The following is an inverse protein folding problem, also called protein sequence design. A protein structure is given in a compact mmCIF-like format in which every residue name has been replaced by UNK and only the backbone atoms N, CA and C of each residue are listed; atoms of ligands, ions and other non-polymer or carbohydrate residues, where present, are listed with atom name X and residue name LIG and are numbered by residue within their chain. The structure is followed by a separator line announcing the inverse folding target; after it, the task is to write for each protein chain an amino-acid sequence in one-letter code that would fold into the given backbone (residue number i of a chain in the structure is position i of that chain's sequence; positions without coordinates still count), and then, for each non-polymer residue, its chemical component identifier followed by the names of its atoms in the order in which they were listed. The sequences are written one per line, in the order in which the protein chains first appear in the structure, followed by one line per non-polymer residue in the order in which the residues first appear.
data_IF_368245873951
#
_entry.id   IF_368245873951
#
_cell.length_a   1.000
_cell.length_b   1.000
_cell.length_c   1.000
_cell.angle_alpha   90.00
_cell.angle_beta   90.00
_cell.angle_gamma   90.00
#
_symmetry.space_group_name_H-M   'P 1'
#
loop_
_entity.id
_entity.type
_entity.pdbx_description
1 polymer ?
#
# COMPACT_ATOMS: atom_id res chain seq x y z
N UNK A 1 -1.85 16.31 -31.11
CA UNK A 1 -3.35 16.18 -30.36
C UNK A 1 -3.04 15.24 -28.84
N UNK A 2 -2.93 16.36 -27.82
CA UNK A 2 -2.98 15.50 -26.24
C UNK A 2 -4.35 14.46 -26.14
N UNK A 3 -5.00 13.55 -26.11
CA UNK A 3 -6.12 12.32 -26.13
C UNK A 3 -6.42 12.60 -24.57
N UNK A 4 -8.26 12.64 -24.44
CA UNK A 4 -8.30 11.90 -23.10
C UNK A 4 -7.62 11.03 -22.43
N UNK A 5 -7.36 9.92 -23.42
CA UNK A 5 -6.90 8.93 -22.74
C UNK A 5 -5.53 9.10 -22.03
N UNK A 6 -4.55 10.08 -22.01
CA UNK A 6 -3.44 10.12 -21.24
C UNK A 6 -3.99 10.17 -19.42
N UNK A 7 -5.17 10.20 -18.90
CA UNK A 7 -5.55 10.95 -17.71
C UNK A 7 -6.23 9.72 -16.77
N UNK A 8 -5.18 8.90 -16.31
CA UNK A 8 -5.59 7.75 -15.31
C UNK A 8 -6.19 8.45 -13.85
N UNK A 9 -6.97 7.88 -13.51
CA UNK A 9 -7.77 7.31 -12.47
C UNK A 9 -6.80 6.49 -11.21
N UNK A 10 -6.77 6.55 -10.35
CA UNK A 10 -6.07 5.71 -8.93
C UNK A 10 -5.90 4.53 -9.49
N UNK A 11 -7.21 3.74 -9.63
CA UNK A 11 -7.12 2.26 -9.76
C UNK A 11 -6.40 1.86 -11.05
N UNK A 12 -6.32 2.81 -12.55
CA UNK A 12 -5.55 2.86 -13.46
C UNK A 12 -4.07 3.01 -12.98
N UNK A 13 -4.30 3.93 -12.28
CA UNK A 13 -2.50 4.29 -12.63
C UNK A 13 -1.95 3.31 -11.56
N UNK A 14 -2.69 2.47 -10.16
CA UNK A 14 -1.98 1.58 -10.13
C UNK A 14 -1.42 0.01 -10.88
N UNK A 15 -2.81 -0.11 -11.72
CA UNK A 15 -2.15 -0.89 -12.73
C UNK A 15 -1.26 -0.87 -13.47
N UNK A 16 -1.04 0.20 -14.11
CA UNK A 16 -0.04 0.43 -14.91
C UNK A 16 1.35 0.58 -14.01
N UNK A 17 1.84 0.67 -12.74
CA UNK A 17 2.63 0.70 -11.79
C UNK A 17 2.59 -0.62 -11.00
N UNK A 18 1.56 -1.94 -11.08
CA UNK A 18 1.88 -2.63 -10.45
C UNK A 18 1.64 -2.87 -8.91
N UNK A 19 0.79 -1.92 -8.40
CA UNK A 19 0.61 -1.83 -7.15
C UNK A 19 -0.68 -1.66 -6.78
N UNK A 20 -0.78 -2.02 -5.52
CA UNK A 20 -1.95 -1.52 -4.80
C UNK A 20 -2.66 -0.10 -4.83
N UNK A 21 -4.16 -0.01 -5.27
CA UNK A 21 -4.40 1.85 -5.14
C UNK A 21 -4.09 2.58 -4.10
N UNK A 22 -4.14 1.97 -2.90
CA UNK A 22 -3.74 2.56 -1.51
C UNK A 22 -2.18 3.49 -1.10
N UNK A 23 -1.26 2.04 -1.95
CA UNK A 23 -0.39 2.47 -2.38
C UNK A 23 0.56 3.85 -3.03
N UNK A 24 0.00 3.97 -4.35
CA UNK A 24 -0.69 4.81 -5.52
C UNK A 24 -1.10 6.23 -4.25
N UNK A 25 -2.16 6.11 -3.71
CA UNK A 25 -2.62 7.18 -3.16
C UNK A 25 -1.97 7.70 -2.37
N UNK A 26 -1.04 7.25 -1.38
CA UNK A 26 0.21 7.11 -0.25
C UNK A 26 0.87 7.95 -0.66
N UNK A 27 1.97 7.25 -1.73
CA UNK A 27 2.46 7.85 -2.75
C UNK A 27 1.99 9.23 -3.04
N UNK A 28 0.74 9.73 -3.92
CA UNK A 28 0.46 11.04 -4.45
C UNK A 28 0.26 11.73 -3.20
N UNK A 29 0.26 11.49 -2.21
CA UNK A 29 -0.54 12.35 -0.72
C UNK A 29 1.24 13.10 0.28
N UNK A 30 1.91 12.25 -0.17
CA UNK A 30 3.13 12.59 0.19
C UNK A 30 3.97 13.29 -1.12
N UNK A 31 3.35 13.57 -2.08
CA UNK A 31 4.23 14.01 -3.13
C UNK A 31 5.20 13.53 -4.04
N UNK A 32 5.21 12.10 -3.90
CA UNK A 32 6.16 10.96 -4.44
C UNK A 32 5.68 11.27 -5.95
N UNK A 33 4.84 11.08 -5.89
CA UNK A 33 4.11 10.83 -7.28
C UNK A 33 2.87 11.89 -7.84
N UNK A 34 3.64 12.38 -9.04
CA UNK A 34 2.95 13.55 -9.66
C UNK A 34 1.17 13.24 -9.94
N UNK A 35 0.47 14.05 -9.42
CA UNK A 35 -0.77 14.19 -9.18
C UNK A 35 -1.51 15.57 -9.66
N UNK A 36 -2.79 15.34 -10.24
CA UNK A 36 -3.44 16.58 -10.27
C UNK A 36 -4.96 16.28 -9.98
N UNK A 37 -5.61 17.41 -9.07
CA UNK A 37 -6.97 16.98 -9.06
C UNK A 37 -8.00 17.68 -9.82
N UNK A 38 -9.05 17.36 -10.16
CA UNK A 38 -10.11 17.66 -10.71
C UNK A 38 -10.63 18.95 -9.82
N UNK A 39 -11.85 19.36 -10.36
CA UNK A 39 -12.53 20.32 -9.84
C UNK A 39 -13.06 19.94 -8.47
N UNK A 40 -14.00 18.79 -8.76
CA UNK A 40 -14.29 17.67 -7.64
C UNK A 40 -13.45 16.96 -6.72
N UNK A 41 -11.87 17.31 -7.11
CA UNK A 41 -10.66 16.77 -5.51
C UNK A 41 -10.52 15.29 -5.95
N UNK A 42 -10.96 14.81 -6.99
CA UNK A 42 -10.24 13.60 -7.76
C UNK A 42 -9.04 13.54 -8.31
N UNK A 43 -8.44 12.13 -7.29
CA UNK A 43 -6.93 12.78 -8.13
C UNK A 43 -6.38 11.90 -9.75
N UNK A 44 -5.90 12.83 -10.65
CA UNK A 44 -5.47 12.36 -11.99
C UNK A 44 -3.82 12.06 -11.63
N UNK A 45 -3.62 11.15 -12.54
CA UNK A 45 -2.29 10.98 -12.87
C UNK A 45 -2.02 10.86 -14.54
N UNK A 46 -1.25 11.55 -15.14
CA UNK A 46 -0.71 11.19 -16.33
C UNK A 46 -0.12 9.92 -16.91
N UNK A 47 -0.13 9.21 -17.56
CA UNK A 47 0.03 8.05 -18.39
C UNK A 47 1.57 7.91 -18.19
N UNK A 48 2.44 9.46 -19.07
CA UNK A 48 3.25 9.56 -19.32
C UNK A 48 4.20 9.90 -18.07
N UNK A 49 3.74 10.47 -17.13
CA UNK A 49 4.55 10.72 -15.96
C UNK A 49 4.84 9.40 -15.35
N UNK A 50 3.67 8.41 -15.25
CA UNK A 50 3.53 7.38 -14.14
C UNK A 50 4.79 5.82 -15.06
N UNK A 51 4.81 6.05 -16.35
CA UNK A 51 5.39 5.30 -17.38
C UNK A 51 6.86 5.86 -16.84
N UNK A 52 7.08 7.67 -16.82
CA UNK A 52 8.76 7.92 -16.66
C UNK A 52 8.94 7.91 -15.27
N UNK A 53 7.69 7.51 -14.22
CA UNK A 53 8.30 7.96 -12.97
C UNK A 53 8.56 6.06 -12.51
N UNK A 54 7.47 4.88 -12.98
CA UNK A 54 8.16 3.46 -12.91
C UNK A 54 9.58 3.34 -13.59
N UNK A 55 10.09 4.41 -14.94
CA UNK A 55 11.70 4.10 -15.38
C UNK A 55 12.44 4.53 -14.75
N UNK A 56 11.80 6.03 -14.36
CA UNK A 56 12.85 6.59 -13.50
C UNK A 56 12.96 6.28 -11.95
N UNK A 57 11.91 5.66 -11.28
CA UNK A 57 12.15 5.16 -10.10
C UNK A 57 12.96 4.30 -9.74
N UNK A 58 13.33 3.35 -10.91
CA UNK A 58 14.79 2.64 -11.18
C UNK A 58 15.69 3.20 -11.14
N UNK A 59 16.36 4.51 -11.32
CA UNK A 59 17.06 5.55 -10.87
C UNK A 59 16.95 5.83 -10.06
N UNK A 60 16.09 6.90 -9.18
CA UNK A 60 15.69 7.15 -8.19
C UNK A 60 15.93 5.91 -6.75
N UNK A 61 15.32 4.85 -6.60
CA UNK A 61 15.50 3.74 -6.40
C UNK A 61 16.65 2.98 -6.13
N UNK A 62 17.65 3.17 -6.88
CA UNK A 62 19.18 3.28 -7.30
C UNK A 62 19.36 4.33 -5.70
N UNK A 63 19.12 5.25 -6.20
CA UNK A 63 19.08 6.31 -4.94
C UNK A 63 18.63 6.62 -3.17
N UNK A 64 17.37 5.99 -3.40
CA UNK A 64 16.82 5.98 -2.26
C UNK A 64 16.41 4.23 -1.80
N UNK A 65 17.62 3.60 -1.32
CA UNK A 65 17.99 2.08 -1.43
C UNK A 65 16.38 1.61 -0.61
N UNK A 66 15.62 1.24 -1.20
CA UNK A 66 14.40 0.18 -0.83
C UNK A 66 15.24 -0.99 -2.01
N UNK A 67 15.62 -2.10 -1.35
CA UNK A 67 16.31 -3.17 -1.64
C UNK A 67 15.30 -3.86 -2.70
N UNK A 68 15.55 -4.64 -3.09
CA UNK A 68 14.84 -6.18 -4.07
C UNK A 68 13.57 -6.51 -2.77
N UNK A 69 14.54 -6.95 -1.83
CA UNK A 69 13.80 -7.33 -0.77
C UNK A 69 12.47 -6.82 0.49
N UNK A 70 12.86 -5.68 0.09
CA UNK A 70 11.81 -4.61 0.72
C UNK A 70 10.52 -4.43 -0.60
N UNK A 71 10.74 -4.50 -1.96
CA UNK A 71 9.92 -4.33 -2.81
C UNK A 71 9.03 -5.84 -2.96
N UNK A 72 8.90 -7.05 -3.06
CA UNK A 72 9.01 -8.43 -2.55
C UNK A 72 7.92 -8.24 -1.47
N UNK A 73 8.29 -7.62 -0.20
CA UNK A 73 7.70 -7.59 1.09
C UNK A 73 6.54 -6.64 0.84
N UNK A 74 7.14 -5.44 0.17
CA UNK A 74 5.59 -4.78 0.16
C UNK A 74 4.27 -5.11 -0.92
N UNK A 75 4.70 -5.66 -2.18
CA UNK A 75 3.87 -6.65 -2.80
C UNK A 75 3.01 -7.68 -2.39
N UNK A 76 4.10 -8.73 -1.93
CA UNK A 76 3.46 -9.92 -0.67
C UNK A 76 2.40 -9.09 -0.01
N UNK A 77 2.35 -8.13 0.32
CA UNK A 77 1.35 -7.52 1.58
C UNK A 77 0.02 -6.60 0.92
N UNK A 78 0.77 -6.17 -0.30
CA UNK A 78 -0.41 -5.87 -0.88
C UNK A 78 -1.12 -6.92 -1.44
N UNK A 79 -0.84 -8.10 -1.61
CA UNK A 79 -1.06 -8.98 -2.35
C UNK A 79 -2.41 -9.94 -1.10
N UNK A 80 -1.95 -9.72 -0.05
CA UNK A 80 -2.31 -10.70 1.36
C UNK A 80 -3.51 -9.64 1.68
N UNK A 81 -3.18 -7.89 1.24
CA UNK A 81 -4.62 -7.36 1.60
C UNK A 81 -5.69 -7.51 1.06
N UNK A 82 -5.54 -8.02 -0.38
CA UNK A 82 -6.48 -7.89 -1.56
C UNK A 82 -7.40 -9.41 -1.32
N UNK A 83 -6.45 -10.26 -0.85
CA UNK A 83 -7.08 -11.78 -1.01
C UNK A 83 -7.80 -11.52 0.58
N UNK A 84 -7.48 -11.00 1.62
CA UNK A 84 -8.24 -10.67 3.06
C UNK A 84 -9.17 -9.65 2.83
N UNK A 85 -9.09 -8.48 2.45
CA UNK A 85 -10.14 -7.53 1.89
C UNK A 85 -11.35 -8.30 1.55
N UNK A 86 -12.09 -6.89 1.85
CA UNK A 86 -13.50 -7.91 0.94
C UNK A 86 -14.25 -9.30 1.95
N UNK A 87 -14.41 -9.09 3.06
CA UNK A 87 -15.55 -10.40 3.47
C UNK A 87 -14.79 -12.13 3.69
N UNK A 88 -13.70 -12.12 3.54
CA UNK A 88 -12.70 -13.17 3.64
C UNK A 88 -12.98 -14.18 4.83
N UNK A 89 -13.23 -13.28 6.17
CA UNK A 89 -13.94 -13.62 7.29
C UNK A 89 -15.46 -13.57 7.22
N UNK A 90 -16.09 -12.96 6.49
CA UNK A 90 -17.39 -12.57 6.75
C UNK A 90 -18.47 -13.79 6.31
N UNK A 91 -17.46 -15.09 6.32
CA UNK A 91 -18.58 -16.03 6.22
C UNK A 91 -18.23 -17.02 7.52
N UNK A 92 -16.92 -16.72 8.24
CA UNK A 92 -16.38 -17.58 9.00
C UNK A 92 -17.43 -17.26 10.63
N UNK A 93 -18.08 -18.46 10.88
CA UNK A 93 -19.04 -18.65 12.48
C UNK A 93 -18.27 -17.78 13.40
N UNK A 94 -16.86 -18.04 13.69
CA UNK A 94 -16.33 -17.07 14.83
C UNK A 94 -16.21 -15.49 14.48
N UNK A 95 -16.15 -15.40 13.61
CA UNK A 95 -16.02 -13.83 12.82
C UNK A 95 -17.79 -13.10 13.31
N UNK A 96 -18.78 -14.10 12.67
CA UNK A 96 -19.76 -13.51 12.58
C UNK A 96 -20.01 -13.56 14.29
N UNK A 97 -19.24 -14.44 15.16
CA UNK A 97 -20.41 -14.18 16.74
C UNK A 97 -19.25 -12.73 16.98
N UNK A 98 -18.75 -11.73 16.71
CA UNK A 98 -18.14 -10.55 16.75
C UNK A 98 -19.19 -9.58 16.76
N UNK A 99 -19.54 -8.37 17.67
CA UNK A 99 -19.91 -7.15 17.33
C UNK A 99 -19.34 -6.22 16.78
N UNK A 100 -19.30 -5.96 16.31
CA UNK A 100 -18.66 -4.44 15.89
C UNK A 100 -17.56 -3.60 16.18
N UNK A 101 -17.31 -3.83 18.05
CA UNK A 101 -16.73 -3.31 18.70
C UNK A 101 -15.39 -4.14 18.42
N UNK A 102 -15.77 -5.25 19.02
CA UNK A 102 -14.44 -6.56 18.64
C UNK A 102 -14.02 -6.45 17.08
N UNK A 103 -14.74 -6.37 16.15
CA UNK A 103 -14.25 -6.36 15.14
C UNK A 103 -13.57 -5.13 14.64
N UNK A 104 -13.99 -4.05 15.26
CA UNK A 104 -13.10 -2.99 15.15
C UNK A 104 -11.59 -3.18 15.42
N UNK A 105 -11.87 -3.51 16.83
CA UNK A 105 -10.38 -4.03 17.98
C UNK A 105 -9.39 -4.96 16.87
N UNK A 106 -10.24 -6.25 16.60
CA UNK A 106 -9.00 -6.94 15.78
C UNK A 106 -8.40 -6.41 14.58
N UNK A 107 -9.23 -5.78 14.00
CA UNK A 107 -8.80 -5.07 12.97
C UNK A 107 -7.68 -3.81 13.00
N UNK A 108 -7.58 -3.33 14.31
CA UNK A 108 -6.50 -2.57 14.74
C UNK A 108 -5.26 -3.32 15.08
N UNK A 109 -5.89 -4.41 16.08
CA UNK A 109 -4.71 -5.43 16.27
C UNK A 109 -4.08 -5.96 14.98
N UNK A 110 -4.44 -6.57 14.26
CA UNK A 110 -4.16 -7.08 12.71
C UNK A 110 -3.50 -5.90 12.50
N UNK A 111 -3.52 -4.52 11.83
CA UNK A 111 -3.13 -3.62 11.45
C UNK A 111 -1.70 -3.44 12.32
N UNK A 112 -1.33 -3.38 13.52
CA UNK A 112 -0.15 -3.14 13.89
C UNK A 112 0.49 -4.21 13.98
N UNK A 113 0.15 -5.13 13.98
CA UNK A 113 0.75 -6.55 13.87
C UNK A 113 1.60 -6.78 12.23
N UNK A 114 0.41 -6.17 11.50
CA UNK A 114 1.28 -6.08 10.33
C UNK A 114 2.71 -5.34 9.94
N UNK A 115 2.06 -3.83 10.44
CA UNK A 115 3.21 -2.66 10.73
C UNK A 115 4.48 -3.36 11.25
N UNK A 116 4.37 -4.20 12.39
CA UNK A 116 5.94 -5.01 12.73
C UNK A 116 6.38 -5.47 11.96
N UNK A 117 5.43 -6.26 11.20
CA UNK A 117 6.02 -7.57 10.30
C UNK A 117 6.61 -7.02 9.53
N UNK A 118 6.20 -5.67 8.82
CA UNK A 118 6.65 -4.97 7.46
C UNK A 118 7.79 -4.49 8.15
N UNK A 119 7.92 -3.72 9.29
CA UNK A 119 9.34 -2.60 9.93
C UNK A 119 10.90 -3.76 9.56
N UNK A 120 10.03 -4.80 10.27
CA UNK A 120 10.82 -6.21 10.50
C UNK A 120 11.74 -6.66 9.61
N UNK A 121 10.98 -6.60 8.49
CA UNK A 121 11.30 -7.45 7.36
C UNK A 121 12.03 -6.21 6.31
N UNK A 122 12.16 -5.00 6.36
CA UNK A 122 12.48 -3.87 5.94
C UNK A 122 13.77 -3.31 6.48
N UNK A 123 14.02 -3.61 8.45
CA UNK A 123 15.11 -2.85 8.79
C UNK A 123 15.29 -3.58 9.93
N UNK A 124 15.93 -4.87 9.45
CA UNK A 124 16.53 -5.52 10.60
C UNK A 124 17.57 -5.33 11.94
N UNK A 125 18.13 -4.19 11.52
CA UNK A 125 18.90 -3.38 13.05
C UNK A 125 18.05 -3.29 14.08
N UNK A 126 16.51 -2.99 13.99
CA UNK A 126 15.41 -2.84 15.18
C UNK A 126 14.84 -4.00 15.91
N UNK A 127 15.27 -5.32 15.23
CA UNK A 127 14.55 -6.40 15.52
C UNK A 127 14.58 -6.76 17.07
N UNK A 128 15.06 -6.40 17.84
CA UNK A 128 14.86 -6.52 19.71
C UNK A 128 13.83 -5.47 20.21
N UNK A 129 13.55 -4.44 19.63
CA UNK A 129 12.25 -3.42 19.75
C UNK A 129 11.09 -4.08 19.05
N UNK A 130 11.43 -4.11 17.96
CA UNK A 130 10.18 -4.58 16.94
C UNK A 130 9.36 -6.22 17.46
N UNK A 131 10.15 -6.63 18.09
CA UNK A 131 10.01 -7.94 18.75
C UNK A 131 9.20 -7.47 20.34
N UNK A 132 10.04 -6.95 21.32
CA UNK A 132 9.15 -6.83 22.25
C UNK A 132 8.04 -5.41 22.09
N UNK A 133 7.37 -4.81 20.80
CA UNK A 133 6.37 -4.42 20.51
C UNK A 133 5.87 -5.44 20.14
N UNK A 134 5.66 -6.66 19.30
CA UNK A 134 5.15 -7.38 19.07
C UNK A 134 4.50 -8.42 20.28
N UNK A 135 5.25 -8.54 21.30
CA UNK A 135 4.80 -9.23 22.70
C UNK A 135 3.41 -8.45 23.22
N UNK A 136 3.45 -7.15 23.15
CA UNK A 136 2.42 -6.25 23.62
C UNK A 136 1.24 -6.50 22.48
N UNK A 137 0.89 -6.41 22.16
CA UNK A 137 -0.26 -6.64 20.82
C UNK A 137 -0.82 -8.31 21.62
#
# INVERSE_FOLDING_TARGET
MMTENDWLNLSEAAEVLGVHPATVRAWSDRGDLPTQRTAGGHRRFRRADLETWGAGAGKLQERRQLTSAQLVVQNMLGRARLELTEGAFNDETWYQLLDETAKKELREIGRRLLQLVVAYLTEPTQEATLLRQAQQI
#
